data_IF_499751671590
#
_entry.id   IF_499751671590
#
_cell.length_a   1.000
_cell.length_b   1.000
_cell.length_c   1.000
_cell.angle_alpha   90.00
_cell.angle_beta   90.00
_cell.angle_gamma   90.00
#
_symmetry.space_group_name_H-M   'P 1'
#
loop_
_entity.id
_entity.type
_entity.pdbx_description
1 polymer ?
#
# COMPACT_ATOMS: atom_id res chain seq x y z
N UNK A 1 -23.27 -32.80 33.51
CA UNK A 1 -23.60 -32.35 31.96
C UNK A 1 -23.43 -30.43 32.42
N UNK A 2 -21.66 -30.30 31.70
CA UNK A 2 -21.13 -29.05 31.99
C UNK A 2 -21.41 -28.33 30.99
N UNK A 3 -22.24 -26.72 31.51
CA UNK A 3 -22.49 -26.19 30.51
C UNK A 3 -21.94 -25.64 29.30
N UNK A 4 -22.86 -26.10 28.48
CA UNK A 4 -21.94 -25.55 27.10
C UNK A 4 -22.24 -24.31 26.49
N UNK A 5 -22.96 -23.50 27.67
CA UNK A 5 -23.48 -22.21 27.44
C UNK A 5 -22.39 -21.10 27.86
N UNK A 6 -21.36 -21.31 28.44
CA UNK A 6 -20.18 -20.69 29.11
C UNK A 6 -18.79 -20.81 27.88
N UNK A 7 -19.08 -21.72 27.06
CA UNK A 7 -17.76 -21.67 26.61
C UNK A 7 -18.16 -20.80 24.98
N UNK A 8 -19.18 -21.20 24.56
CA UNK A 8 -19.88 -19.58 23.52
C UNK A 8 -19.49 -18.57 23.36
N UNK A 9 -20.07 -18.03 25.11
CA UNK A 9 -19.50 -16.72 25.13
C UNK A 9 -17.89 -16.25 25.06
N UNK A 10 -16.95 -17.20 25.93
CA UNK A 10 -15.70 -16.91 26.06
C UNK A 10 -15.21 -17.10 24.35
N UNK A 11 -15.70 -17.43 23.49
CA UNK A 11 -14.91 -17.19 21.97
C UNK A 11 -14.91 -16.62 21.39
N UNK A 12 -16.29 -15.09 21.66
CA UNK A 12 -16.12 -14.32 20.65
C UNK A 12 -15.40 -12.90 21.51
N UNK A 13 -14.50 -12.98 22.29
CA UNK A 13 -13.44 -12.30 23.17
C UNK A 13 -12.46 -12.77 22.51
N UNK A 14 -11.66 -13.30 22.23
CA UNK A 14 -10.29 -13.75 21.14
C UNK A 14 -9.77 -13.20 20.82
N UNK A 15 -10.21 -11.42 20.07
CA UNK A 15 -9.73 -10.43 19.36
C UNK A 15 -8.98 -9.54 21.24
N UNK A 16 -9.73 -9.67 22.10
CA UNK A 16 -9.07 -8.96 23.07
C UNK A 16 -7.98 -9.52 24.07
N UNK A 17 -8.07 -10.94 23.65
CA UNK A 17 -7.37 -12.05 24.77
C UNK A 17 -5.47 -11.71 24.21
N UNK A 18 -5.66 -11.63 22.34
CA UNK A 18 -4.52 -11.64 21.79
C UNK A 18 -3.88 -10.47 22.16
N UNK A 19 -4.79 -9.30 22.30
CA UNK A 19 -4.25 -7.93 22.38
C UNK A 19 -3.37 -7.60 23.71
N UNK A 20 -4.11 -8.57 25.05
CA UNK A 20 -3.83 -8.26 26.76
C UNK A 20 -2.36 -9.09 26.43
N UNK A 21 -2.36 -10.36 25.79
CA UNK A 21 -0.99 -10.73 25.46
C UNK A 21 0.00 -10.29 24.93
N UNK A 22 -0.21 -9.32 24.09
CA UNK A 22 0.76 -8.73 23.27
C UNK A 22 0.94 -7.74 23.79
N UNK A 23 0.72 -6.93 24.94
CA UNK A 23 1.29 -6.11 25.63
C UNK A 23 2.52 -6.46 26.83
N UNK A 24 1.65 -7.79 27.31
CA UNK A 24 2.62 -8.29 28.07
C UNK A 24 4.24 -8.57 27.97
N UNK A 25 3.90 -9.46 26.93
CA UNK A 25 5.12 -9.60 26.13
C UNK A 25 6.65 -8.69 25.80
N UNK A 26 6.02 -7.42 25.49
CA UNK A 26 6.85 -6.29 25.44
C UNK A 26 7.94 -6.08 26.09
N UNK A 27 7.43 -5.91 27.38
CA UNK A 27 8.57 -5.67 28.48
C UNK A 27 9.60 -6.11 28.66
N UNK A 28 10.19 -7.28 28.15
CA UNK A 28 11.39 -7.99 28.36
C UNK A 28 12.27 -7.55 26.93
N UNK A 29 12.77 -6.67 26.40
CA UNK A 29 13.55 -6.66 25.33
C UNK A 29 14.21 -4.92 25.83
N UNK A 30 14.81 -4.62 27.10
CA UNK A 30 15.72 -4.05 27.50
C UNK A 30 17.53 -3.98 27.30
N UNK A 31 17.79 -3.03 27.18
CA UNK A 31 19.57 -2.78 27.19
C UNK A 31 20.39 -3.54 26.06
N UNK A 32 20.92 -2.56 25.23
CA UNK A 32 22.90 -2.72 24.96
C UNK A 32 22.97 -1.25 24.57
N UNK A 33 23.78 -0.59 25.67
CA UNK A 33 24.31 0.82 25.50
C UNK A 33 25.56 1.22 24.51
N UNK A 34 25.97 2.16 24.17
CA UNK A 34 26.75 2.32 22.75
C UNK A 34 28.00 2.53 22.74
N UNK A 35 28.88 1.63 21.95
CA UNK A 35 30.55 2.20 21.57
C UNK A 35 30.60 2.84 20.55
N UNK A 36 31.70 3.77 21.10
CA UNK A 36 31.97 4.95 19.80
C UNK A 36 33.28 4.20 19.64
N UNK A 37 34.11 4.24 18.11
CA UNK A 37 35.09 4.24 17.67
C UNK A 37 35.74 4.73 16.33
N UNK A 38 36.28 5.80 16.34
CA UNK A 38 36.87 6.25 15.04
C UNK A 38 37.97 5.56 14.63
N UNK A 39 38.84 5.61 13.62
CA UNK A 39 39.67 6.00 12.68
C UNK A 39 39.04 6.17 10.99
N UNK A 40 39.70 7.03 10.53
CA UNK A 40 40.80 7.45 10.03
C UNK A 40 41.50 7.01 9.17
N UNK A 41 41.79 7.02 7.51
CA UNK A 41 41.50 9.07 7.12
C UNK A 41 42.40 8.59 5.47
N UNK A 42 42.66 9.31 4.86
CA UNK A 42 43.05 9.59 3.34
C UNK A 42 42.51 10.40 2.73
N UNK A 43 42.88 11.20 1.70
CA UNK A 43 42.46 12.16 0.47
C UNK A 43 43.06 12.49 -0.47
N UNK A 44 42.36 13.07 -1.56
CA UNK A 44 43.09 13.74 -2.76
C UNK A 44 42.80 13.51 -3.70
N UNK A 45 42.12 14.37 -4.81
CA UNK A 45 42.27 16.22 -4.96
C UNK A 45 41.58 16.31 -6.32
N UNK A 46 40.95 17.74 -6.24
CA UNK A 46 40.96 18.24 -8.00
C UNK A 46 39.59 17.94 -8.14
N UNK A 47 39.08 18.60 -8.42
CA UNK A 47 38.78 20.26 -9.09
C UNK A 47 37.08 20.85 -9.21
N UNK A 48 37.40 21.84 -8.58
CA UNK A 48 35.74 22.88 -8.55
C UNK A 48 35.87 23.09 -10.45
N UNK A 49 34.58 22.51 -10.72
CA UNK A 49 33.91 23.37 -11.77
C UNK A 49 32.13 23.54 -11.30
N UNK A 50 31.77 24.42 -11.67
CA UNK A 50 30.81 25.39 -11.53
C UNK A 50 30.37 25.51 -12.23
N UNK A 51 29.12 24.02 -12.37
CA UNK A 51 27.30 24.17 -13.05
C UNK A 51 26.50 23.19 -12.82
N UNK A 52 26.09 22.79 -11.83
CA UNK A 52 25.19 21.97 -10.76
C UNK A 52 23.77 22.24 -10.88
N UNK A 53 23.11 22.77 -11.54
CA UNK A 53 21.98 23.30 -11.98
C UNK A 53 21.39 21.58 -12.97
N UNK A 54 21.79 20.81 -12.01
CA UNK A 54 21.01 19.54 -12.56
C UNK A 54 19.02 19.58 -12.67
N UNK A 55 19.01 19.68 -13.48
CA UNK A 55 17.77 20.05 -14.21
C UNK A 55 17.43 18.36 -13.89
N UNK A 56 16.32 18.22 -13.24
CA UNK A 56 16.14 16.94 -12.56
C UNK A 56 14.50 16.04 -13.78
N UNK A 57 14.50 16.99 -14.83
CA UNK A 57 13.50 17.18 -16.07
C UNK A 57 14.06 16.09 -17.04
N UNK A 58 15.60 14.93 -16.82
CA UNK A 58 15.74 13.81 -17.86
C UNK A 58 14.54 13.31 -17.54
N UNK A 59 13.94 12.27 -18.51
CA UNK A 59 13.41 11.35 -18.26
C UNK A 59 14.62 9.91 -18.13
N UNK A 60 13.92 9.07 -17.45
CA UNK A 60 15.01 7.90 -17.49
C UNK A 60 15.03 7.09 -18.66
N UNK A 61 16.48 6.21 -19.03
CA UNK A 61 16.51 5.83 -20.10
C UNK A 61 15.35 4.45 -20.35
N UNK A 62 15.31 4.21 -19.75
CA UNK A 62 14.30 2.55 -19.34
C UNK A 62 13.35 2.19 -18.26
N UNK A 63 12.73 1.99 -18.43
CA UNK A 63 11.52 2.11 -17.33
C UNK A 63 10.60 2.98 -17.26
N UNK A 64 9.54 2.30 -16.37
CA UNK A 64 8.18 4.11 -15.90
C UNK A 64 8.88 4.80 -15.71
N UNK A 65 7.93 5.93 -16.65
CA UNK A 65 8.32 7.13 -16.90
C UNK A 65 9.75 7.40 -18.23
N UNK A 66 10.21 6.62 -18.64
CA UNK A 66 11.06 6.63 -20.09
C UNK A 66 9.94 7.08 -21.34
N UNK A 67 11.11 7.32 -22.29
CA UNK A 67 10.38 7.69 -23.56
C UNK A 67 9.99 6.18 -24.50
N UNK A 68 10.46 5.09 -23.62
CA UNK A 68 10.08 3.89 -24.58
C UNK A 68 8.94 3.84 -24.19
N UNK A 69 8.64 3.46 -22.59
CA UNK A 69 7.51 3.19 -21.79
C UNK A 69 6.31 4.42 -22.03
N UNK A 70 6.69 5.42 -22.34
CA UNK A 70 5.88 6.37 -22.71
C UNK A 70 5.24 6.27 -24.18
N UNK A 71 5.93 5.93 -24.79
CA UNK A 71 5.34 5.49 -26.86
C UNK A 71 4.90 4.23 -26.12
N UNK A 72 5.00 3.41 -25.70
CA UNK A 72 3.93 1.95 -25.49
C UNK A 72 2.71 2.28 -25.33
N UNK A 73 2.93 3.17 -24.07
CA UNK A 73 1.31 3.51 -23.39
C UNK A 73 0.43 4.81 -23.91
N UNK A 74 1.02 5.11 -24.83
CA UNK A 74 0.72 6.26 -25.94
C UNK A 74 -0.54 5.07 -26.95
N UNK A 75 0.62 4.09 -27.61
CA UNK A 75 0.69 3.42 -28.45
C UNK A 75 -1.33 2.69 -28.18
N UNK A 76 -0.70 1.64 -26.70
CA UNK A 76 -1.87 1.17 -26.09
C UNK A 76 -3.49 2.40 -25.96
N UNK A 77 -3.37 3.18 -25.73
CA UNK A 77 -4.05 4.27 -25.64
C UNK A 77 -4.91 4.43 -26.99
N UNK A 78 -4.04 4.36 -28.14
CA UNK A 78 -4.75 4.57 -29.12
C UNK A 78 -5.82 3.31 -29.59
N UNK A 79 -5.03 1.85 -29.42
CA UNK A 79 -5.66 0.28 -29.53
C UNK A 79 -6.88 0.80 -28.75
N UNK A 80 -7.16 1.58 -27.91
CA UNK A 80 -8.27 1.38 -27.34
C UNK A 80 -9.13 2.00 -27.24
N UNK A 81 -8.95 2.98 -28.79
CA UNK A 81 -9.79 3.64 -29.16
C UNK A 81 -9.56 5.55 -28.94
N UNK A 82 -8.60 5.41 -28.16
CA UNK A 82 -7.77 6.88 -27.43
C UNK A 82 -7.94 7.99 -28.76
N UNK A 83 -9.01 9.15 -27.97
CA UNK A 83 -9.18 10.19 -29.03
C UNK A 83 -8.58 11.37 -28.79
N UNK A 84 -7.81 11.59 -27.79
CA UNK A 84 -7.19 12.81 -27.33
C UNK A 84 -5.98 13.04 -28.10
N UNK A 85 -5.92 14.65 -28.47
CA UNK A 85 -4.25 15.15 -28.65
C UNK A 85 -3.53 14.62 -27.79
N UNK A 86 -2.20 14.13 -28.57
CA UNK A 86 -0.84 13.77 -27.96
C UNK A 86 -0.78 14.61 -26.42
N UNK A 87 -0.70 15.96 -27.19
CA UNK A 87 -0.28 16.83 -26.29
C UNK A 87 -1.17 16.90 -24.59
N UNK A 88 -2.61 16.64 -24.51
CA UNK A 88 -3.21 16.45 -23.88
C UNK A 88 -3.04 14.86 -23.08
N UNK A 89 -2.68 14.10 -23.73
CA UNK A 89 -2.60 12.40 -23.14
C UNK A 89 -1.28 12.91 -22.53
N UNK A 90 0.16 13.34 -22.80
CA UNK A 90 1.01 13.54 -22.53
C UNK A 90 0.72 14.74 -20.93
N UNK A 91 0.35 15.35 -20.96
CA UNK A 91 -0.07 16.14 -19.81
C UNK A 91 -0.50 15.17 -18.46
N UNK A 92 -1.40 14.32 -19.21
CA UNK A 92 -2.06 13.70 -18.04
C UNK A 92 -0.87 12.37 -17.76
N UNK A 93 -0.63 11.74 -18.33
CA UNK A 93 0.72 10.48 -18.07
C UNK A 93 1.52 10.79 -17.21
N UNK A 94 2.47 12.13 -18.11
CA UNK A 94 2.97 12.78 -16.49
C UNK A 94 2.83 13.03 -15.30
N UNK A 95 1.42 13.65 -14.96
CA UNK A 95 1.06 13.48 -13.66
C UNK A 95 1.07 12.47 -12.92
N UNK A 96 0.20 11.10 -14.16
CA UNK A 96 0.16 9.95 -13.53
C UNK A 96 1.42 9.53 -13.00
N UNK A 97 2.28 9.46 -13.65
CA UNK A 97 3.93 9.08 -13.15
C UNK A 97 4.68 9.49 -11.73
N UNK A 98 3.64 10.69 -11.26
CA UNK A 98 4.40 11.61 -10.57
C UNK A 98 3.35 11.16 -8.79
N UNK A 99 2.20 10.83 -9.63
CA UNK A 99 0.49 10.32 -8.70
C UNK A 99 1.71 9.11 -8.35
N UNK A 100 1.67 8.12 -9.20
CA UNK A 100 1.92 6.87 -8.66
C UNK A 100 3.24 6.28 -7.96
N UNK A 101 4.41 7.15 -8.10
CA UNK A 101 5.45 8.02 -7.21
C UNK A 101 5.44 8.07 -5.82
N UNK A 102 4.23 8.92 -5.94
CA UNK A 102 3.81 9.49 -4.63
C UNK A 102 3.61 8.78 -3.64
N UNK A 103 2.43 7.82 -4.39
CA UNK A 103 1.60 6.43 -3.97
C UNK A 103 2.47 5.22 -3.21
N UNK A 104 3.10 5.20 -3.77
CA UNK A 104 4.30 4.09 -3.60
C UNK A 104 5.23 4.69 -2.75
N UNK A 105 5.95 5.73 -2.40
CA UNK A 105 6.21 5.97 -1.56
C UNK A 105 5.31 6.54 -0.28
N UNK A 106 4.22 6.95 -0.04
CA UNK A 106 3.44 6.83 0.64
C UNK A 106 3.24 5.28 1.59
N UNK A 107 2.64 4.37 0.90
CA UNK A 107 2.41 3.03 0.97
C UNK A 107 3.64 2.30 1.86
N UNK A 108 5.13 2.86 1.12
CA UNK A 108 6.80 2.14 2.20
C UNK A 108 6.55 3.09 3.24
N UNK A 109 6.26 4.31 3.21
CA UNK A 109 5.93 5.13 4.86
C UNK A 109 5.16 4.87 5.82
N UNK A 110 3.82 3.96 5.46
CA UNK A 110 3.01 3.82 6.14
C UNK A 110 3.80 2.33 6.17
N UNK A 111 4.04 1.72 5.70
CA UNK A 111 4.36 -0.04 5.81
C UNK A 111 5.44 -0.03 6.97
N UNK A 112 6.21 1.19 6.61
CA UNK A 112 7.23 1.04 7.93
C UNK A 112 6.85 1.99 9.48
N UNK A 113 5.61 2.75 9.35
CA UNK A 113 5.52 3.04 10.46
C UNK A 113 4.54 1.93 11.19
N UNK A 114 3.77 1.19 10.67
CA UNK A 114 2.88 -0.08 11.49
C UNK A 114 4.02 -1.29 12.19
N UNK A 115 5.10 -1.22 11.07
CA UNK A 115 6.40 -2.45 11.13
C UNK A 115 5.88 -3.89 10.86
N UNK A 116 5.18 -3.78 9.91
CA UNK A 116 4.83 -5.40 9.75
C UNK A 116 4.37 -5.60 8.48
N UNK A 117 4.16 -6.76 7.82
CA UNK A 117 3.80 -6.90 6.80
C UNK A 117 4.75 -6.55 5.57
N UNK A 118 4.29 -7.18 4.31
CA UNK A 118 5.44 -7.25 2.87
C UNK A 118 4.62 -6.13 2.22
N UNK A 119 4.91 -5.58 1.25
CA UNK A 119 4.70 -4.89 -0.31
C UNK A 119 3.95 -5.91 -0.69
N UNK A 120 3.66 -5.18 -1.84
CA UNK A 120 2.59 -5.47 -2.99
C UNK A 120 2.69 -7.17 -3.42
N UNK A 121 1.90 -7.66 -2.12
CA UNK A 121 1.76 -9.47 -1.90
C UNK A 121 0.43 -9.60 -3.26
N UNK A 122 1.35 -10.68 -3.32
CA UNK A 122 0.39 -11.12 -4.71
C UNK A 122 -0.39 -12.58 -4.02
N UNK A 123 -1.58 -12.67 -3.98
CA UNK A 123 -2.68 -13.63 -3.47
C UNK A 123 -3.17 -14.03 -4.99
N UNK A 124 -3.08 -15.56 -5.01
CA UNK A 124 -3.53 -16.23 -6.23
C UNK A 124 -4.93 -17.22 -5.98
N UNK A 125 -5.79 -17.36 -6.54
CA UNK A 125 -7.23 -17.82 -7.06
C UNK A 125 -7.73 -17.99 -5.40
N UNK A 126 -8.06 -16.48 -5.13
CA UNK A 126 -8.93 -16.46 -3.98
C UNK A 126 -9.90 -16.59 -3.71
N UNK A 127 -10.75 -17.06 -4.83
CA UNK A 127 -12.14 -18.01 -4.93
C UNK A 127 -12.13 -18.80 -5.76
N UNK A 128 -11.17 -20.07 -5.71
CA UNK A 128 -11.38 -21.03 -6.18
C UNK A 128 -11.50 -21.18 -7.65
N UNK A 129 -11.61 -19.81 -8.61
CA UNK A 129 -11.73 -19.68 -10.18
C UNK A 129 -10.70 -18.85 -10.88
N UNK A 130 -9.50 -18.78 -10.49
CA UNK A 130 -8.25 -18.47 -11.00
C UNK A 130 -8.60 -16.78 -10.44
N UNK A 131 -9.03 -16.02 -9.60
CA UNK A 131 -9.23 -14.51 -9.31
C UNK A 131 -8.16 -14.27 -8.27
N UNK A 132 -7.32 -13.66 -8.75
CA UNK A 132 -6.10 -13.08 -8.11
C UNK A 132 -6.32 -11.64 -7.60
N UNK A 133 -5.29 -11.41 -6.43
CA UNK A 133 -5.06 -10.09 -5.44
C UNK A 133 -3.81 -9.79 -5.40
N UNK A 134 -3.54 -8.61 -5.41
CA UNK A 134 -2.31 -8.14 -5.17
C UNK A 134 -2.87 -6.54 -4.30
N UNK A 135 -2.25 -7.19 -2.66
CA UNK A 135 -2.13 -6.02 -1.12
C UNK A 135 -1.32 -5.43 -1.49
N UNK A 136 -1.63 -4.18 -0.98
CA UNK A 136 -0.46 -3.16 -1.31
C UNK A 136 0.67 -3.91 0.11
N UNK A 137 -0.25 -3.92 1.32
CA UNK A 137 0.99 -4.43 2.26
C UNK A 137 0.08 -5.62 3.01
N UNK A 138 0.36 -6.83 3.21
CA UNK A 138 -0.09 -8.19 3.28
C UNK A 138 1.21 -8.95 4.42
N UNK A 139 0.42 -9.74 5.54
CA UNK A 139 1.37 -10.39 5.97
C UNK A 139 0.36 -12.10 6.03
N UNK A 140 0.64 -12.65 5.14
CA UNK A 140 0.02 -13.91 4.82
C UNK A 140 -0.14 -15.00 5.91
N UNK A 141 1.10 -15.19 7.29
CA UNK A 141 0.62 -15.61 8.28
C UNK A 141 -0.09 -15.03 9.27
N UNK A 142 -0.25 -14.26 9.73
CA UNK A 142 -1.32 -13.45 10.07
C UNK A 142 -2.90 -13.11 9.41
N UNK A 143 -3.27 -13.51 8.46
CA UNK A 143 -3.96 -12.98 7.42
C UNK A 143 -4.11 -11.69 7.21
N UNK A 144 -3.65 -10.91 7.46
CA UNK A 144 -3.88 -9.11 7.67
C UNK A 144 -3.46 -8.66 6.68
N UNK A 145 -4.11 -7.54 5.96
CA UNK A 145 -3.87 -6.90 4.22
C UNK A 145 -4.47 -5.26 4.48
N UNK A 146 -3.56 -4.27 4.16
CA UNK A 146 -3.69 -3.17 4.24
C UNK A 146 -3.91 -2.79 2.63
N UNK A 147 -5.16 -1.97 1.95
CA UNK A 147 -4.98 -1.28 0.79
C UNK A 147 -4.73 0.38 1.17
N UNK A 148 -3.46 0.83 0.68
CA UNK A 148 -3.24 2.34 1.20
C UNK A 148 -3.85 3.50 -0.29
N UNK A 149 -5.02 4.16 0.02
CA UNK A 149 -5.35 4.98 -1.04
C UNK A 149 -4.88 6.60 -0.57
N UNK A 150 -3.93 6.96 -1.41
CA UNK A 150 -3.72 8.39 -1.20
C UNK A 150 -4.83 9.67 -2.82
N UNK A 151 -5.04 10.63 -2.05
CA UNK A 151 -6.02 11.13 -2.77
C UNK A 151 -7.28 10.90 -2.45
N UNK A 152 -8.17 11.69 -3.09
CA UNK A 152 -9.55 11.25 -3.07
C UNK A 152 -9.99 10.42 -3.92
N UNK A 153 -10.98 9.23 -3.24
CA UNK A 153 -11.62 8.52 -3.63
C UNK A 153 -12.76 7.77 -4.07
N UNK A 154 -13.28 7.24 -4.83
CA UNK A 154 -14.70 7.51 -4.82
C UNK A 154 -15.61 6.04 -5.64
N UNK A 155 -16.99 5.83 -5.26
CA UNK A 155 -17.08 3.98 -5.40
C UNK A 155 -17.19 4.33 -7.09
N UNK A 156 -15.85 4.19 -8.20
CA UNK A 156 -15.52 3.40 -9.18
C UNK A 156 -15.68 2.32 -9.25
N UNK A 157 -16.05 1.77 -10.79
CA UNK A 157 -15.81 0.09 -10.89
C UNK A 157 -14.84 -0.54 -10.64
N UNK A 158 -13.52 0.22 -10.76
CA UNK A 158 -12.12 -0.38 -10.21
C UNK A 158 -11.93 -0.37 -8.93
N UNK A 159 -12.79 0.51 -7.97
CA UNK A 159 -12.56 0.48 -6.51
C UNK A 159 -13.98 -0.53 -6.29
N UNK A 160 -15.22 -0.42 -6.77
CA UNK A 160 -16.05 -1.70 -6.51
C UNK A 160 -15.63 -2.75 -6.93
N UNK A 161 -14.60 -3.03 -7.55
CA UNK A 161 -14.31 -4.54 -7.79
C UNK A 161 -13.35 -5.10 -7.15
N UNK A 162 -12.39 -3.82 -6.34
CA UNK A 162 -11.09 -4.24 -5.36
C UNK A 162 -12.13 -4.35 -4.10
N UNK A 163 -13.33 -3.52 -3.65
CA UNK A 163 -14.00 -4.30 -2.94
C UNK A 163 -14.56 -5.44 -2.37
N UNK A 164 -14.86 -5.64 -3.68
CA UNK A 164 -15.68 -7.23 -4.04
C UNK A 164 -14.80 -8.48 -3.68
N UNK A 165 -13.10 -8.13 -4.48
CA UNK A 165 -12.08 -9.19 -4.08
C UNK A 165 -11.84 -9.26 -2.73
N UNK A 166 -11.41 -8.08 -2.10
CA UNK A 166 -11.70 -7.79 -0.76
C UNK A 166 -12.20 -8.53 0.73
N UNK A 167 -13.56 -8.45 0.38
CA UNK A 167 -14.34 -8.97 0.60
C UNK A 167 -14.54 -10.55 0.86
N UNK A 168 -14.08 -11.40 -0.83
CA UNK A 168 -13.32 -12.71 -0.33
C UNK A 168 -12.65 -13.19 0.38
N UNK A 169 -12.01 -11.83 0.53
CA UNK A 169 -10.74 -12.37 1.82
C UNK A 169 -11.09 -12.63 3.21
N UNK A 170 -11.65 -11.47 3.13
CA UNK A 170 -12.65 -11.33 4.43
C UNK A 170 -13.20 -12.50 4.71
N UNK A 171 -14.68 -12.74 3.97
CA UNK A 171 -14.70 -13.94 4.40
C UNK A 171 -13.96 -14.93 4.68
N UNK A 172 -12.81 -15.67 3.84
CA UNK A 172 -11.89 -16.38 3.95
C UNK A 172 -10.83 -16.01 5.56
N UNK A 173 -11.47 -15.13 6.58
CA UNK A 173 -10.58 -14.61 7.66
C UNK A 173 -9.48 -13.43 7.73
N UNK A 174 -9.03 -13.07 6.58
CA UNK A 174 -8.69 -12.04 6.61
C UNK A 174 -9.21 -10.39 7.06
N UNK A 175 -8.24 -10.05 8.10
CA UNK A 175 -7.86 -8.80 8.60
C UNK A 175 -7.73 -8.04 7.30
N UNK A 176 -8.62 -6.81 6.64
CA UNK A 176 -8.26 -6.21 5.52
C UNK A 176 -8.88 -5.15 5.63
N UNK A 177 -7.97 -4.02 6.17
CA UNK A 177 -8.31 -2.41 6.10
C UNK A 177 -7.55 -1.61 5.14
N UNK A 178 -8.64 -0.46 5.09
CA UNK A 178 -8.36 0.28 3.64
C UNK A 178 -7.89 1.72 4.64
N UNK A 179 -6.96 2.08 4.35
CA UNK A 179 -6.12 3.34 4.23
C UNK A 179 -6.40 4.75 3.71
N UNK A 180 -6.85 5.94 3.99
CA UNK A 180 -6.92 6.84 3.54
C UNK A 180 -6.53 8.15 3.86
N UNK A 181 -5.34 8.61 2.87
CA UNK A 181 -5.18 9.66 3.76
C UNK A 181 -6.23 11.00 3.67
N UNK A 182 -7.32 11.01 3.22
CA UNK A 182 -8.61 11.69 3.30
C UNK A 182 -9.83 11.03 3.18
N UNK A 183 -10.78 11.35 3.77
CA UNK A 183 -12.42 10.95 3.58
C UNK A 183 -12.85 10.36 2.18
N UNK A 184 -13.06 9.03 1.81
CA UNK A 184 -13.37 8.77 0.29
C UNK A 184 -15.02 9.01 0.45
N UNK A 185 -15.39 9.07 -0.66
CA UNK A 185 -16.67 9.41 -0.91
C UNK A 185 -17.74 8.85 -0.25
N UNK A 186 -18.77 9.08 0.23
CA UNK A 186 -19.79 8.46 1.12
C UNK A 186 -20.19 6.89 0.58
N UNK A 187 -20.49 6.57 -0.84
CA UNK A 187 -21.03 5.51 -1.82
C UNK A 187 -19.61 4.75 -1.31
N UNK A 188 -18.23 4.96 -1.65
CA UNK A 188 -17.42 3.62 -1.29
C UNK A 188 -16.91 3.62 0.19
N UNK A 189 -17.71 4.12 1.18
CA UNK A 189 -17.54 3.86 2.73
C UNK A 189 -18.82 3.38 2.86
N UNK A 190 -19.67 3.21 2.07
CA UNK A 190 -21.06 2.48 2.28
C UNK A 190 -20.62 1.19 2.10
N UNK A 191 -19.65 0.80 0.53
CA UNK A 191 -19.47 -0.62 -0.04
C UNK A 191 -18.47 -1.47 1.38
N UNK A 192 -17.40 -0.31 1.20
CA UNK A 192 -15.89 -1.24 2.62
C UNK A 192 -17.02 -1.33 3.79
N UNK A 193 -18.19 -0.74 4.21
CA UNK A 193 -18.78 -1.01 5.83
C UNK A 193 -19.77 -2.07 5.37
N UNK A 194 -20.34 -2.72 4.18
CA UNK A 194 -21.14 -3.66 4.05
C UNK A 194 -20.30 -4.69 3.97
N UNK A 195 -18.89 -4.11 3.23
CA UNK A 195 -17.98 -5.93 2.95
C UNK A 195 -17.64 -5.86 3.86
N UNK A 196 -17.69 -5.25 5.33
CA UNK A 196 -16.66 -5.46 6.50
C UNK A 196 -15.69 -5.04 6.61
N UNK A 197 -15.32 -4.39 6.04
CA UNK A 197 -13.79 -4.18 5.45
C UNK A 197 -13.67 -2.69 6.95
N UNK A 198 -12.80 -2.36 7.24
CA UNK A 198 -12.64 -1.39 8.36
C UNK A 198 -11.71 0.00 7.43
N UNK A 199 -12.50 1.07 7.48
CA UNK A 199 -11.86 2.27 7.44
C UNK A 199 -10.83 3.31 8.09
N UNK A 200 -9.34 3.13 7.83
CA UNK A 200 -9.29 4.31 8.18
C UNK A 200 -8.40 5.17 7.54
N UNK A 201 -8.15 6.45 8.67
CA UNK A 201 -7.90 7.86 7.58
C UNK A 201 -6.80 8.31 8.50
N UNK A 202 -5.73 8.71 7.44
CA UNK A 202 -4.04 9.09 8.19
C UNK A 202 -4.34 10.93 8.27
N UNK A 203 -3.23 11.20 9.25
CA UNK A 203 -2.71 12.85 8.67
C UNK A 203 -3.96 13.83 9.05
N UNK A 204 -4.27 13.69 10.44
CA UNK A 204 -4.92 14.72 10.77
C UNK A 204 -3.54 15.71 11.32
#
# INVERSE_FOLDING_TARGET
IINGIEIITSLKNIPNLIKEAKQKGHEYVVNMTPDEGKSGGGGSGGSRDESSFVRDDVPPKSGPGSAEHREERWNEYLAKGGAWPKERWDNVYNANMTKATNAHKAVDEYQKDIGWGTREVHLTDIDGKGTTRRLDIADKELLQGVEHKTGYQSATESNLSEVERDQILVEQGWDITWVFEQPPSKPLQNALNEAGIPIEIIGK
#
